data_IF_522466571988
#
_entry.id   IF_522466571988
#
_cell.length_a   1.000
_cell.length_b   1.000
_cell.length_c   1.000
_cell.angle_alpha   90.00
_cell.angle_beta   90.00
_cell.angle_gamma   90.00
#
_symmetry.space_group_name_H-M   'P 1'
#
loop_
_entity.id
_entity.type
_entity.pdbx_description
1 polymer ?
#
# COMPACT_ATOMS: atom_id res chain seq x y z
N UNK A 1 14.84 -6.42 -26.66
CA UNK A 1 14.66 -5.50 -25.19
C UNK A 1 12.74 -6.24 -25.57
N UNK A 2 12.77 -6.90 -24.38
CA UNK A 2 11.71 -7.18 -23.81
C UNK A 2 10.62 -6.02 -23.48
N UNK A 3 9.94 -5.93 -24.23
CA UNK A 3 8.34 -5.05 -23.59
C UNK A 3 7.94 -5.66 -22.36
N UNK A 4 8.45 -4.61 -21.35
CA UNK A 4 7.88 -4.89 -20.09
C UNK A 4 6.27 -4.35 -20.07
N UNK A 5 5.16 -5.52 -19.67
CA UNK A 5 3.68 -4.86 -20.28
C UNK A 5 3.69 -3.66 -18.62
N UNK A 6 2.74 -2.44 -19.42
CA UNK A 6 2.75 -1.86 -18.25
C UNK A 6 1.67 -2.28 -17.01
N UNK A 7 2.61 -2.71 -15.77
CA UNK A 7 1.47 -3.32 -14.88
C UNK A 7 0.93 -1.94 -14.28
N UNK A 8 -0.33 -2.62 -13.68
CA UNK A 8 -1.49 -1.96 -13.71
C UNK A 8 -1.58 -2.01 -12.18
N UNK A 9 -0.88 -2.06 -11.35
CA UNK A 9 -1.05 -1.96 -9.95
C UNK A 9 -1.22 -0.51 -9.37
N UNK A 10 -0.43 0.32 -9.94
CA UNK A 10 -0.20 1.37 -9.47
C UNK A 10 -2.08 2.17 -9.81
N UNK A 11 -2.76 1.67 -11.05
CA UNK A 11 -4.03 1.66 -11.35
C UNK A 11 -5.17 0.98 -10.32
N UNK A 12 -4.72 0.44 -9.36
CA UNK A 12 -5.67 -0.19 -8.32
C UNK A 12 -5.40 0.08 -7.31
N UNK A 13 -4.24 1.09 -6.85
CA UNK A 13 -4.81 2.40 -5.96
C UNK A 13 -6.01 3.37 -6.09
N UNK A 14 -6.26 4.08 -5.51
CA UNK A 14 -7.05 5.21 -5.43
C UNK A 14 -6.31 6.44 -5.97
N UNK A 15 -4.94 6.47 -5.70
CA UNK A 15 -4.01 7.45 -6.35
C UNK A 15 -4.89 8.79 -6.75
N UNK A 16 -5.09 9.78 -5.40
CA UNK A 16 -5.39 10.97 -6.16
C UNK A 16 -7.03 11.01 -5.13
N UNK A 17 -7.29 12.00 -4.09
CA UNK A 17 -8.50 12.44 -4.11
C UNK A 17 -9.87 12.97 -5.09
N UNK A 18 -10.30 12.00 -5.68
CA UNK A 18 -11.72 12.80 -6.22
C UNK A 18 -12.61 12.73 -5.22
N UNK A 19 -12.68 13.71 -5.16
CA UNK A 19 -13.25 15.06 -3.85
C UNK A 19 -14.39 13.48 -3.19
N UNK A 20 -14.75 13.35 -1.92
CA UNK A 20 -16.32 12.75 -2.02
C UNK A 20 -17.22 13.69 -1.96
N UNK A 21 -17.34 13.69 -3.69
CA UNK A 21 -18.76 13.36 -3.71
C UNK A 21 -19.31 11.94 -3.45
N UNK A 22 -19.77 12.44 -1.91
CA UNK A 22 -20.85 11.36 -2.03
C UNK A 22 -21.37 11.10 -3.68
N UNK A 23 -21.48 10.15 -4.38
CA UNK A 23 -22.14 9.71 -5.38
C UNK A 23 -23.47 9.51 -4.52
N UNK A 24 -23.84 10.77 -4.60
CA UNK A 24 -25.39 11.17 -4.92
C UNK A 24 -25.47 10.54 -6.37
N UNK A 25 -26.50 9.17 -6.25
CA UNK A 25 -26.72 8.00 -7.57
C UNK A 25 -27.69 9.27 -8.57
N UNK A 26 -27.05 9.90 -9.16
CA UNK A 26 -27.52 10.87 -9.84
C UNK A 26 -28.39 9.59 -11.00
N UNK A 27 -29.67 9.30 -10.54
CA UNK A 27 -30.08 9.17 -11.78
C UNK A 27 -30.31 9.50 -12.89
N UNK A 28 -29.83 9.92 -13.56
CA UNK A 28 -29.26 9.95 -15.07
C UNK A 28 -29.31 8.87 -15.13
N UNK A 29 -29.67 8.48 -16.94
CA UNK A 29 -30.55 7.34 -16.86
C UNK A 29 -29.32 6.23 -17.55
N UNK A 30 -27.55 6.79 -17.54
CA UNK A 30 -26.10 6.34 -17.87
C UNK A 30 -26.03 5.50 -16.50
N UNK A 31 -25.59 5.99 -15.70
CA UNK A 31 -24.90 5.22 -14.64
C UNK A 31 -25.52 3.82 -13.90
N UNK A 32 -26.62 4.45 -14.02
CA UNK A 32 -27.56 2.94 -13.32
C UNK A 32 -27.86 1.95 -14.24
N UNK A 33 -28.24 2.17 -15.79
CA UNK A 33 -27.91 1.20 -16.69
C UNK A 33 -26.66 0.60 -16.89
N UNK A 34 -25.90 1.35 -16.62
CA UNK A 34 -24.48 0.73 -17.00
C UNK A 34 -24.26 -0.41 -15.44
N UNK A 35 -24.29 -0.02 -14.49
CA UNK A 35 -24.57 -1.11 -13.02
C UNK A 35 -25.27 -2.17 -13.71
N UNK A 36 -26.75 -1.67 -14.01
CA UNK A 36 -27.66 -3.19 -14.27
C UNK A 36 -26.50 -3.82 -15.43
N UNK A 37 -26.44 -3.14 -16.23
CA UNK A 37 -25.98 -4.08 -17.54
C UNK A 37 -24.90 -5.28 -17.45
N UNK A 38 -23.37 -4.27 -16.50
CA UNK A 38 -22.66 -5.02 -15.61
C UNK A 38 -23.20 -6.36 -14.87
N UNK A 39 -24.28 -6.06 -13.84
CA UNK A 39 -25.00 -6.80 -13.35
C UNK A 39 -25.06 -8.76 -13.81
N UNK A 40 -25.49 -7.74 -15.21
CA UNK A 40 -26.46 -8.71 -15.93
C UNK A 40 -25.32 -9.51 -16.32
N UNK A 41 -24.31 -9.02 -17.04
CA UNK A 41 -22.89 -9.51 -17.55
C UNK A 41 -22.17 -10.35 -16.54
N UNK A 42 -22.26 -10.04 -15.24
CA UNK A 42 -21.91 -10.46 -14.02
C UNK A 42 -22.52 -11.77 -13.98
N UNK A 43 -23.37 -12.09 -14.00
CA UNK A 43 -24.86 -12.82 -13.87
C UNK A 43 -24.34 -13.96 -14.51
N UNK A 44 -24.58 -13.58 -15.70
CA UNK A 44 -24.30 -14.34 -16.74
C UNK A 44 -23.12 -15.61 -16.79
N UNK A 45 -21.86 -14.41 -16.81
CA UNK A 45 -20.79 -14.99 -16.76
C UNK A 45 -20.71 -16.01 -15.55
N UNK A 46 -21.08 -15.90 -14.30
CA UNK A 46 -20.94 -16.44 -13.04
C UNK A 46 -21.75 -17.88 -12.88
N UNK A 47 -22.97 -17.95 -14.19
CA UNK A 47 -23.36 -19.46 -13.92
C UNK A 47 -23.11 -19.85 -14.88
N UNK A 48 -22.44 -19.52 -16.23
CA UNK A 48 -21.73 -20.02 -17.60
C UNK A 48 -20.54 -20.43 -16.69
N UNK A 49 -19.54 -20.20 -15.57
CA UNK A 49 -18.40 -21.19 -14.88
C UNK A 49 -18.50 -21.72 -13.68
N UNK A 50 -19.85 -21.91 -13.59
CA UNK A 50 -20.52 -22.86 -12.41
C UNK A 50 -19.96 -22.24 -11.29
N UNK A 51 -19.87 -20.95 -11.12
CA UNK A 51 -19.59 -20.07 -10.09
C UNK A 51 -20.68 -19.80 -8.99
N UNK A 52 -20.20 -20.32 -7.53
CA UNK A 52 -21.10 -20.80 -6.76
C UNK A 52 -21.35 -19.52 -5.26
N UNK A 53 -20.39 -18.48 -5.56
CA UNK A 53 -20.10 -17.51 -4.37
C UNK A 53 -21.74 -16.58 -4.29
N UNK A 54 -21.54 -15.65 -3.53
CA UNK A 54 -22.29 -14.71 -3.13
C UNK A 54 -22.26 -13.45 -3.81
N UNK A 55 -23.44 -12.51 -3.88
CA UNK A 55 -22.97 -11.34 -4.19
C UNK A 55 -23.29 -10.09 -3.29
N UNK A 56 -22.56 -9.29 -2.66
CA UNK A 56 -22.94 -8.20 -1.71
C UNK A 56 -23.87 -6.99 -2.20
N UNK A 57 -24.37 -6.60 -1.29
CA UNK A 57 -25.66 -4.95 -1.95
C UNK A 57 -24.79 -3.90 -3.04
N UNK A 58 -23.48 -3.53 -2.99
CA UNK A 58 -22.34 -3.58 -3.69
C UNK A 58 -22.40 -3.98 -5.40
N UNK A 59 -22.75 -5.04 -5.04
CA UNK A 59 -22.64 -5.83 -6.41
C UNK A 59 -21.28 -6.84 -6.39
N UNK A 60 -20.39 -6.40 -5.53
CA UNK A 60 -19.38 -7.61 -5.46
C UNK A 60 -19.83 -8.76 -5.38
N UNK A 61 -19.45 -9.55 -6.58
CA UNK A 61 -19.16 -11.18 -6.39
C UNK A 61 -18.13 -11.79 -5.70
N UNK A 62 -18.41 -12.29 -4.70
CA UNK A 62 -17.19 -13.08 -3.90
C UNK A 62 -17.25 -14.52 -3.80
N UNK A 63 -16.10 -14.98 -4.51
CA UNK A 63 -16.32 -16.66 -4.34
C UNK A 63 -14.51 -16.93 -3.52
N UNK A 64 -14.72 -17.64 -2.12
CA UNK A 64 -13.70 -18.58 -1.60
C UNK A 64 -13.03 -20.04 -2.53
N UNK A 65 -11.98 -20.13 -2.78
CA UNK A 65 -11.68 -20.69 -3.85
C UNK A 65 -10.65 -21.91 -3.51
N UNK A 66 -9.77 -21.18 -2.05
CA UNK A 66 -8.81 -21.96 -1.17
C UNK A 66 -8.92 -20.94 0.06
N UNK A 67 -10.01 -21.97 1.04
CA UNK A 67 -10.57 -21.27 2.41
C UNK A 67 -9.03 -21.03 3.23
N UNK A 68 -8.42 -19.46 3.51
CA UNK A 68 -7.17 -19.61 4.35
C UNK A 68 -7.64 -20.86 5.74
N UNK A 69 -5.93 -21.44 5.90
CA UNK A 69 -6.77 -22.11 7.52
C UNK A 69 -5.86 -21.11 8.55
N UNK A 70 -6.68 -19.77 8.43
CA UNK A 70 -6.27 -18.53 9.27
C UNK A 70 -8.03 -18.10 9.59
N UNK A 71 -7.99 -17.30 10.71
CA UNK A 71 -9.20 -16.63 11.14
C UNK A 71 -8.71 -15.03 11.34
N UNK A 72 -7.21 -14.95 10.32
CA UNK A 72 -6.84 -13.60 10.72
C UNK A 72 -7.74 -12.78 9.31
N UNK A 73 -8.11 -11.79 9.86
CA UNK A 73 -8.79 -10.78 8.67
C UNK A 73 -8.21 -9.40 8.33
N UNK A 74 -7.61 -8.44 7.50
CA UNK A 74 -6.62 -7.68 7.36
C UNK A 74 -7.89 -6.34 7.89
N UNK A 75 -7.06 -5.91 8.62
CA UNK A 75 -6.81 -4.43 9.33
C UNK A 75 -6.48 -2.90 8.72
N UNK A 76 -7.56 -2.06 8.96
CA UNK A 76 -6.61 -1.06 8.38
C UNK A 76 -5.29 -0.68 9.46
N UNK A 77 -4.59 0.22 8.69
CA UNK A 77 -3.04 0.36 9.66
C UNK A 77 -2.00 -0.96 9.54
N UNK A 78 -2.42 -1.65 8.78
CA UNK A 78 -1.68 -3.07 8.61
C UNK A 78 -1.12 -2.83 7.12
N UNK A 79 0.06 -4.05 7.09
CA UNK A 79 0.74 -3.85 5.50
C UNK A 79 0.08 -5.24 4.92
N UNK A 80 -0.55 -5.54 4.03
CA UNK A 80 -1.37 -6.75 3.45
C UNK A 80 -0.23 -6.97 2.00
N UNK A 81 0.23 -8.26 2.23
CA UNK A 81 0.57 -8.94 0.87
C UNK A 81 -0.32 -9.68 0.46
N UNK A 82 -0.49 -9.65 -1.23
CA UNK A 82 -1.38 -10.17 -1.87
C UNK A 82 -0.36 -10.32 -3.18
N UNK A 83 -1.26 -11.49 -3.99
CA UNK A 83 -1.26 -11.52 -5.30
C UNK A 83 -2.32 -11.37 -6.03
N UNK A 84 -2.13 -11.02 -7.35
CA UNK A 84 -3.39 -10.53 -8.27
C UNK A 84 -3.30 -11.31 -9.76
N UNK A 85 -4.18 -11.86 -10.04
CA UNK A 85 -4.51 -11.52 -11.67
C UNK A 85 -5.71 -10.93 -11.98
N UNK A 86 -5.72 -9.93 -12.92
CA UNK A 86 -7.06 -9.09 -13.53
C UNK A 86 -7.12 -9.20 -14.69
N UNK A 87 -8.49 -9.75 -14.99
CA UNK A 87 -9.16 -9.53 -16.00
C UNK A 87 -10.43 -9.10 -16.70
N UNK A 88 -10.67 -8.58 -18.03
CA UNK A 88 -12.32 -7.69 -18.33
C UNK A 88 -12.69 -9.02 -18.36
N UNK A 89 -14.21 -8.84 -17.94
CA UNK A 89 -15.63 -9.37 -18.84
C UNK A 89 -16.08 -8.77 -19.81
N UNK A 90 -15.99 -9.57 -20.92
CA UNK A 90 -16.71 -8.89 -22.43
C UNK A 90 -17.70 -9.43 -22.99
N UNK A 91 -18.68 -8.57 -22.68
CA UNK A 91 -20.10 -9.27 -23.03
C UNK A 91 -21.14 -8.21 -23.69
N UNK A 92 -22.17 -8.54 -23.48
CA UNK A 92 -23.13 -7.65 -24.04
C UNK A 92 -23.45 -5.58 -23.42
N UNK A 93 -22.64 -5.97 -22.30
CA UNK A 93 -22.56 -4.43 -21.56
C UNK A 93 -21.55 -3.47 -22.13
N UNK A 94 -20.75 -4.08 -23.04
CA UNK A 94 -19.34 -2.96 -23.19
C UNK A 94 -18.51 -3.88 -24.70
N UNK A 95 -19.30 -4.79 -25.30
CA UNK A 95 -19.24 -4.93 -26.84
C UNK A 95 -20.14 -5.43 -27.75
N UNK A 96 -20.72 -4.64 -28.50
CA UNK A 96 -21.32 -4.65 -29.66
C UNK A 96 -21.84 -6.26 -30.12
N UNK A 97 -23.03 -6.55 -30.19
CA UNK A 97 -23.52 -7.55 -30.70
C UNK A 97 -22.92 -8.75 -29.83
N UNK A 98 -22.57 -8.85 -29.03
CA UNK A 98 -22.14 -9.62 -27.78
C UNK A 98 -23.25 -10.58 -27.62
N UNK A 99 -23.36 -11.79 -27.55
CA UNK A 99 -24.49 -12.60 -27.06
C UNK A 99 -24.21 -13.35 -25.61
N UNK A 100 -22.43 -13.88 -25.41
CA UNK A 100 -21.87 -14.24 -24.01
C UNK A 100 -21.12 -13.46 -23.88
N UNK A 101 -20.75 -13.80 -22.56
CA UNK A 101 -19.66 -13.01 -21.54
C UNK A 101 -18.57 -14.14 -21.61
N UNK A 102 -17.56 -13.29 -21.73
CA UNK A 102 -16.08 -14.33 -21.54
C UNK A 102 -14.99 -13.11 -21.05
N UNK A 103 -14.17 -14.07 -20.29
CA UNK A 103 -13.01 -13.53 -19.38
C UNK A 103 -11.67 -13.26 -19.92
N UNK A 104 -11.13 -12.04 -20.37
CA UNK A 104 -9.44 -11.91 -20.78
C UNK A 104 -8.64 -11.14 -19.77
N UNK A 105 -7.65 -12.14 -19.94
CA UNK A 105 -7.04 -11.27 -18.68
C UNK A 105 -6.00 -10.02 -19.13
N UNK A 106 -5.81 -9.35 -18.78
CA UNK A 106 -5.38 -7.82 -18.51
C UNK A 106 -4.01 -7.34 -17.88
N UNK A 107 -4.04 -8.17 -16.88
CA UNK A 107 -3.00 -8.21 -16.05
C UNK A 107 -2.51 -8.84 -15.23
N UNK A 108 -1.07 -9.83 -15.22
CA UNK A 108 -0.88 -11.12 -14.46
C UNK A 108 0.14 -10.78 -14.04
N UNK A 109 0.78 -9.82 -14.15
CA UNK A 109 2.43 -9.25 -13.62
C UNK A 109 2.25 -9.82 -12.13
N UNK A 110 1.97 -9.68 -11.12
CA UNK A 110 1.38 -9.82 -10.14
C UNK A 110 0.79 -11.44 -9.90
N UNK A 111 0.28 -12.45 -10.61
CA UNK A 111 -0.04 -13.58 -10.14
C UNK A 111 0.52 -14.66 -9.50
N UNK A 112 1.58 -14.41 -9.47
CA UNK A 112 2.76 -15.36 -8.28
C UNK A 112 3.76 -14.12 -7.66
N UNK A 113 3.95 -12.93 -8.20
CA UNK A 113 4.75 -12.09 -7.51
C UNK A 113 4.11 -11.23 -6.04
N UNK A 114 4.51 -11.39 -5.13
CA UNK A 114 3.81 -10.50 -4.07
C UNK A 114 4.23 -9.04 -4.40
N UNK A 115 2.92 -8.54 -4.10
CA UNK A 115 2.64 -7.12 -4.05
C UNK A 115 2.67 -6.42 -2.27
N UNK A 116 3.05 -5.86 -1.97
CA UNK A 116 2.95 -4.84 -0.62
C UNK A 116 2.20 -3.67 -0.29
N UNK A 117 1.26 -3.44 0.41
CA UNK A 117 0.51 -2.24 0.20
C UNK A 117 0.33 -2.13 1.80
N UNK A 118 0.38 -0.43 2.26
CA UNK A 118 0.34 -0.15 3.33
C UNK A 118 -1.52 0.01 3.12
N UNK A 119 -2.85 -0.68 4.48
CA UNK A 119 -3.94 -1.06 4.12
C UNK A 119 -4.51 -0.06 4.88
N UNK A 120 -5.25 1.38 4.34
CA UNK A 120 -5.97 2.19 5.09
C UNK A 120 -7.04 1.76 4.22
N UNK A 121 -8.35 3.30 4.86
CA UNK A 121 -9.51 3.41 4.06
C UNK A 121 -9.51 4.15 3.03
N UNK A 122 -9.98 3.43 1.74
CA UNK A 122 -9.69 4.06 0.38
C UNK A 122 -8.05 4.05 -0.22
N UNK A 123 -8.02 2.81 0.22
CA UNK A 123 -6.10 2.56 -0.39
C UNK A 123 -6.31 1.56 -1.35
N UNK A 124 -7.32 1.15 -2.07
CA UNK A 124 -7.64 0.30 -3.03
C UNK A 124 -9.03 0.69 -3.87
N UNK A 125 -8.81 0.03 -5.21
CA UNK A 125 -10.17 0.55 -5.60
C UNK A 125 -11.30 -0.39 -4.99
N UNK A 126 -12.69 0.23 -4.70
CA UNK A 126 -13.71 -0.19 -3.64
C UNK A 126 -14.14 -1.68 -3.71
N UNK A 127 -14.49 -2.44 -4.90
CA UNK A 127 -14.64 -3.88 -4.85
C UNK A 127 -13.21 -4.67 -4.57
N UNK A 128 -12.00 -4.30 -4.59
CA UNK A 128 -11.20 -4.80 -4.28
C UNK A 128 -10.68 -4.50 -3.00
N UNK A 129 -10.83 -3.13 -2.16
CA UNK A 129 -10.55 -3.21 -0.61
C UNK A 129 -12.08 -4.09 -0.01
N UNK A 130 -13.38 -3.78 -0.42
CA UNK A 130 -14.22 -4.93 -0.06
C UNK A 130 -13.94 -6.07 0.04
N UNK A 131 -13.46 -6.56 -0.91
CA UNK A 131 -13.19 -7.70 -1.24
C UNK A 131 -12.17 -8.55 0.02
N UNK A 132 -11.33 -8.35 -0.34
CA UNK A 132 -9.87 -8.18 0.77
C UNK A 132 -10.20 -8.09 1.97
N UNK A 133 -11.12 -7.05 2.61
CA UNK A 133 -11.56 -6.92 3.80
C UNK A 133 -12.98 -8.33 4.22
N UNK A 134 -12.94 -9.02 3.20
CA UNK A 134 -13.59 -10.46 3.42
C UNK A 134 -13.17 -11.62 3.57
N UNK A 135 -11.68 -11.56 2.77
CA UNK A 135 -10.67 -12.71 2.78
C UNK A 135 -9.75 -13.00 4.83
N UNK A 136 -9.69 -14.12 4.83
CA UNK A 136 -8.65 -14.68 5.73
C UNK A 136 -7.29 -14.63 5.06
N UNK A 137 -6.21 -14.26 5.86
CA UNK A 137 -4.48 -14.67 5.59
C UNK A 137 -4.49 -15.62 5.16
N UNK A 138 -3.98 -15.84 4.03
CA UNK A 138 -4.10 -17.24 3.74
C UNK A 138 -4.72 -17.52 2.30
N UNK A 139 -5.98 -17.03 2.16
CA UNK A 139 -7.35 -17.78 1.41
C UNK A 139 -6.86 -16.73 0.15
N UNK A 140 -7.53 -17.90 -1.02
CA UNK A 140 -7.68 -17.53 -2.26
C UNK A 140 -8.91 -17.46 -2.56
N UNK A 141 -9.08 -16.25 -3.31
CA UNK A 141 -10.83 -16.04 -3.93
C UNK A 141 -10.51 -15.24 -5.34
N UNK A 142 -12.33 -15.71 -5.65
CA UNK A 142 -12.61 -15.09 -6.81
C UNK A 142 -13.24 -13.57 -6.70
N UNK A 143 -13.44 -12.64 -7.15
CA UNK A 143 -14.00 -11.05 -6.84
C UNK A 143 -14.31 -10.65 -8.29
N UNK A 144 -15.65 -10.77 -8.27
CA UNK A 144 -16.14 -9.65 -9.68
C UNK A 144 -16.82 -9.34 -9.47
N UNK A 145 -16.68 -7.47 -9.64
CA UNK A 145 -17.17 -6.36 -9.51
C UNK A 145 -17.73 -5.71 -10.95
N UNK A 146 -18.60 -4.77 -10.65
CA UNK A 146 -19.45 -4.17 -11.42
C UNK A 146 -18.13 -2.99 -12.07
N UNK A 147 -18.30 -2.21 -13.12
CA UNK A 147 -17.29 -1.27 -13.70
C UNK A 147 -16.51 -0.21 -12.04
N UNK A 148 -18.45 0.22 -11.55
CA UNK A 148 -18.07 1.49 -10.60
C UNK A 148 -17.65 1.36 -9.26
N UNK A 149 -17.10 -0.24 -8.74
CA UNK A 149 -16.43 -0.98 -7.86
C UNK A 149 -14.61 -0.68 -8.68
N UNK A 150 -14.63 -0.87 -9.40
CA UNK A 150 -13.05 -0.64 -10.20
C UNK A 150 -12.93 0.85 -10.77
N UNK A 151 -12.90 0.50 -12.29
CA UNK A 151 -12.40 1.21 -13.28
C UNK A 151 -13.77 2.45 -13.87
N UNK A 152 -14.55 2.21 -13.33
CA UNK A 152 -15.87 3.08 -13.41
C UNK A 152 -15.40 3.29 -15.21
N UNK A 153 -16.18 4.65 -15.58
CA UNK A 153 -16.23 5.39 -16.57
C UNK A 153 -15.19 5.51 -17.79
N UNK A 154 -13.92 5.17 -17.27
CA UNK A 154 -12.21 5.87 -17.60
C UNK A 154 -11.83 4.45 -18.47
N UNK A 155 -11.48 4.88 -19.37
CA UNK A 155 -10.60 3.86 -20.25
C UNK A 155 -9.39 3.53 -19.14
N UNK A 156 -8.54 2.34 -19.11
CA UNK A 156 -7.07 2.60 -18.17
C UNK A 156 -6.68 0.99 -18.55
N UNK A 157 -5.52 1.67 -19.67
CA UNK A 157 -4.97 1.04 -20.33
C UNK A 157 -5.30 -0.57 -21.28
N UNK A 158 -5.50 -1.39 -20.87
CA UNK A 158 -6.18 -2.39 -21.84
C UNK A 158 -7.90 -2.49 -21.04
N UNK A 159 -7.97 -1.70 -20.27
CA UNK A 159 -9.27 -1.98 -19.57
C UNK A 159 -10.18 -0.94 -20.09
N UNK A 160 -11.48 -1.01 -20.69
CA UNK A 160 -12.43 -0.49 -21.24
C UNK A 160 -13.38 0.17 -20.28
N UNK A 161 -13.60 1.50 -20.39
CA UNK A 161 -14.90 1.87 -20.03
C UNK A 161 -15.96 1.27 -19.66
N UNK A 162 -16.70 1.09 -18.46
CA UNK A 162 -17.94 0.71 -18.13
C UNK A 162 -17.18 -1.01 -18.36
N UNK A 163 -16.21 -1.33 -17.77
CA UNK A 163 -16.44 -3.00 -17.95
C UNK A 163 -16.25 -3.84 -16.77
N UNK A 164 -17.13 -4.36 -16.43
CA UNK A 164 -16.46 -4.95 -15.38
C UNK A 164 -15.50 -6.69 -15.35
N UNK A 165 -15.11 -6.13 -14.09
CA UNK A 165 -13.79 -6.86 -14.00
C UNK A 165 -13.87 -8.24 -12.97
N UNK A 166 -12.62 -9.18 -13.58
CA UNK A 166 -12.79 -10.20 -12.70
C UNK A 166 -11.19 -9.68 -12.12
N UNK A 167 -10.91 -10.59 -10.56
CA UNK A 167 -10.11 -10.39 -9.91
C UNK A 167 -9.84 -11.91 -9.41
N UNK A 168 -8.62 -12.55 -9.63
CA UNK A 168 -8.26 -13.90 -8.93
C UNK A 168 -7.27 -13.13 -7.81
N UNK A 169 -7.48 -13.31 -6.63
CA UNK A 169 -6.78 -12.57 -5.22
C UNK A 169 -6.18 -13.71 -4.80
N UNK A 170 -4.84 -14.05 -4.32
CA UNK A 170 -4.80 -14.73 -2.91
C UNK A 170 -4.17 -13.72 -2.14
N UNK A 171 -4.54 -13.74 -0.82
CA UNK A 171 -4.24 -12.79 0.38
C UNK A 171 -3.26 -13.44 0.83
N UNK A 172 -1.61 -13.14 0.67
CA UNK A 172 -0.76 -14.11 1.52
C UNK A 172 -0.37 -13.74 3.09
N UNK A 173 -0.47 -12.38 3.72
CA UNK A 173 -0.51 -12.64 4.78
C UNK A 173 -0.93 -10.68 5.05
N UNK A 174 -1.25 -10.48 6.57
CA UNK A 174 -1.32 -9.11 7.09
C UNK A 174 -0.01 -8.93 8.11
N UNK A 175 0.32 -7.87 8.21
CA UNK A 175 1.34 -7.64 9.02
C UNK A 175 1.18 -6.08 9.84
N UNK A 176 0.96 -5.95 11.02
CA UNK A 176 1.50 -5.02 11.59
C UNK A 176 3.15 -3.93 12.02
N UNK A 177 2.95 -2.88 12.19
CA UNK A 177 4.16 -2.16 11.73
C UNK A 177 5.21 -3.13 12.37
N UNK A 178 4.58 -3.40 14.06
CA UNK A 178 5.97 -4.19 14.51
C UNK A 178 6.42 -5.36 13.80
N UNK A 179 5.62 -6.25 13.32
CA UNK A 179 6.31 -7.48 12.75
C UNK A 179 6.30 -7.18 11.26
N UNK A 180 6.29 -5.95 10.61
CA UNK A 180 6.85 -5.10 9.25
C UNK A 180 8.46 -4.95 9.84
N UNK A 181 8.63 -4.12 11.12
CA UNK A 181 10.09 -4.15 11.41
C UNK A 181 10.79 -5.00 11.66
N UNK A 182 10.18 -6.12 12.29
CA UNK A 182 10.92 -7.27 12.60
C UNK A 182 11.32 -8.21 11.16
N UNK A 183 11.01 -8.24 10.54
CA UNK A 183 10.75 -8.99 9.27
C UNK A 183 11.66 -8.56 8.75
N UNK A 184 11.95 -6.71 8.55
CA UNK A 184 12.78 -5.85 7.84
C UNK A 184 14.19 -6.56 8.90
N UNK A 185 14.10 -6.37 9.74
CA UNK A 185 15.49 -6.67 10.91
C UNK A 185 16.19 -7.90 10.70
N UNK A 186 15.25 -8.53 10.78
CA UNK A 186 15.61 -10.72 10.73
C UNK A 186 16.03 -10.54 8.88
N UNK A 187 15.37 -9.80 7.46
CA UNK A 187 15.62 -9.91 6.66
C UNK A 187 17.18 -9.39 6.32
N UNK A 188 17.35 -8.52 6.72
CA UNK A 188 18.76 -7.33 6.56
C UNK A 188 19.70 -7.82 7.56
N UNK A 189 19.69 -8.50 8.62
CA UNK A 189 20.51 -9.42 9.73
C UNK A 189 21.28 -8.10 10.66
N UNK A 190 20.36 -7.25 10.64
CA UNK A 190 20.43 -5.97 11.41
C UNK A 190 20.44 -6.77 12.81
N UNK A 191 21.28 -5.65 13.87
CA UNK A 191 21.57 -6.23 15.33
C UNK A 191 21.28 -4.88 16.27
N UNK A 192 20.21 -4.53 16.55
CA UNK A 192 19.64 -3.73 17.69
C UNK A 192 20.66 -3.58 18.74
N UNK A 193 21.08 -2.43 19.09
CA UNK A 193 22.15 -1.93 19.62
C UNK A 193 21.36 -0.79 21.03
N UNK A 194 20.10 -0.58 20.64
CA UNK A 194 19.74 0.19 21.70
C UNK A 194 17.94 0.83 21.14
N UNK A 195 17.32 0.67 21.93
CA UNK A 195 15.83 1.01 22.01
C UNK A 195 15.69 2.18 22.53
N UNK A 196 14.89 3.31 21.98
CA UNK A 196 14.57 4.57 22.87
C UNK A 196 13.51 4.17 23.62
N UNK A 197 12.92 4.90 24.22
CA UNK A 197 11.64 4.78 25.23
C UNK A 197 10.48 4.64 24.44
N UNK A 198 10.23 5.46 23.53
CA UNK A 198 8.85 5.30 22.59
C UNK A 198 9.00 3.83 21.64
N UNK A 199 10.34 3.19 21.47
CA UNK A 199 10.00 2.12 20.75
C UNK A 199 10.91 2.51 19.48
N UNK A 200 11.72 3.86 19.00
CA UNK A 200 12.84 3.28 18.28
C UNK A 200 13.94 2.75 18.14
N UNK A 201 14.53 2.11 17.33
CA UNK A 201 15.27 1.29 17.28
C UNK A 201 16.81 1.74 17.11
N UNK A 202 17.61 1.65 17.17
CA UNK A 202 18.83 1.72 17.01
C UNK A 202 19.98 0.81 16.62
N UNK A 203 20.47 1.27 15.43
CA UNK A 203 21.65 0.36 14.56
C UNK A 203 22.72 0.85 14.58
N UNK A 204 23.69 1.03 15.26
CA UNK A 204 24.66 2.13 15.47
C UNK A 204 25.57 1.40 14.21
N UNK A 205 26.02 1.53 12.86
CA UNK A 205 26.77 0.95 12.05
C UNK A 205 28.43 1.78 12.12
N UNK A 206 28.39 2.85 13.04
CA UNK A 206 29.63 3.40 13.14
C UNK A 206 29.86 3.87 14.30
N UNK A 207 30.51 3.29 14.95
CA UNK A 207 30.51 3.69 16.81
C UNK A 207 31.90 4.85 16.67
N UNK A 208 31.75 5.95 17.78
CA UNK A 208 32.86 6.94 18.42
C UNK A 208 32.89 7.22 19.24
N UNK A 209 33.33 5.90 20.98
CA UNK A 209 32.75 6.00 22.00
C UNK A 209 33.47 7.66 22.51
N UNK A 210 34.64 8.17 22.20
CA UNK A 210 35.29 9.40 22.30
C UNK A 210 34.52 10.80 21.97
N UNK A 211 32.90 10.75 20.82
CA UNK A 211 32.89 11.47 20.27
C UNK A 211 32.05 12.32 21.46
N UNK A 212 32.27 13.84 21.18
CA UNK A 212 31.03 14.74 21.42
C UNK A 212 29.63 14.29 21.35
N UNK A 213 28.88 13.89 22.89
CA UNK A 213 27.47 14.00 22.37
C UNK A 213 26.61 15.28 22.25
N UNK A 214 26.48 15.49 21.57
CA UNK A 214 25.24 16.82 21.17
C UNK A 214 24.54 17.63 22.34
N UNK A 215 24.49 18.55 22.54
CA UNK A 215 23.93 19.45 24.08
C UNK A 215 22.88 19.99 23.40
N UNK A 216 21.71 20.10 24.15
CA UNK A 216 20.99 21.22 23.33
C UNK A 216 21.14 22.58 23.24
N UNK A 217 20.54 23.43 22.08
CA UNK A 217 21.21 24.56 21.37
C UNK A 217 22.68 24.90 20.79
N UNK A 218 23.51 23.22 20.93
CA UNK A 218 24.50 23.13 20.13
C UNK A 218 23.26 23.09 18.58
N UNK A 219 24.75 23.90 17.73
CA UNK A 219 24.48 23.94 16.50
C UNK A 219 25.33 22.04 15.25
N UNK A 220 24.10 20.86 15.15
CA UNK A 220 24.72 20.10 14.56
C UNK A 220 24.75 20.16 13.38
N UNK A 221 26.14 19.64 12.32
CA UNK A 221 25.74 19.37 10.92
C UNK A 221 25.53 17.51 11.00
N UNK A 222 24.14 17.13 10.38
CA UNK A 222 24.37 15.86 10.11
C UNK A 222 23.92 15.28 8.18
N UNK A 223 24.20 14.19 7.82
CA UNK A 223 23.82 13.80 6.98
C UNK A 223 22.64 12.37 7.82
N UNK A 224 21.34 12.83 6.33
CA UNK A 224 20.32 11.57 6.64
C UNK A 224 20.02 10.94 5.30
N UNK A 225 19.30 9.74 5.52
CA UNK A 225 18.91 9.20 4.53
C UNK A 225 17.73 8.27 4.45
N UNK A 226 16.37 8.69 3.97
CA UNK A 226 15.07 7.85 4.80
C UNK A 226 14.57 6.91 3.81
N UNK A 227 13.60 6.12 4.01
CA UNK A 227 13.03 5.15 3.42
C UNK A 227 12.17 4.36 4.17
N UNK A 228 11.09 3.79 3.07
CA UNK A 228 9.82 3.09 3.54
C UNK A 228 10.75 1.88 3.67
N UNK A 229 10.24 1.30 4.47
CA UNK A 229 10.87 -0.75 5.01
C UNK A 229 10.68 -1.23 3.60
N UNK A 230 9.74 -1.00 2.65
CA UNK A 230 9.58 -1.82 1.46
C UNK A 230 10.80 -1.51 0.29
N UNK A 231 11.06 -0.50 0.09
CA UNK A 231 11.55 0.85 -0.55
C UNK A 231 13.08 0.15 -0.48
N UNK A 232 13.76 -0.17 -2.29
CA UNK A 232 15.09 0.26 -2.47
C UNK A 232 15.45 1.36 -2.35
N UNK A 233 14.42 2.64 -2.53
CA UNK A 233 15.47 3.89 -2.90
C UNK A 233 14.73 4.60 -1.62
N UNK A 234 15.11 6.20 -1.46
CA UNK A 234 14.76 6.65 -0.88
C UNK A 234 13.60 7.71 -1.22
N UNK A 235 12.59 7.94 0.32
CA UNK A 235 11.90 8.97 -0.48
C UNK A 235 12.35 10.53 -0.80
N UNK A 236 11.33 11.01 -1.64
CA UNK A 236 11.64 12.52 -2.02
C UNK A 236 11.65 13.35 -0.97
N UNK A 237 12.77 14.25 -1.51
CA UNK A 237 13.25 15.14 0.33
C UNK A 237 13.68 13.87 2.04
N UNK A 238 13.90 13.28 1.59
CA UNK A 238 14.47 11.68 2.62
C UNK A 238 15.81 11.69 2.87
N UNK A 239 16.26 12.48 1.75
CA UNK A 239 18.16 12.22 1.65
C UNK A 239 18.37 14.13 1.78
N UNK A 240 19.41 13.94 2.47
CA UNK A 240 20.49 15.40 2.63
C UNK A 240 21.68 15.89 3.91
N UNK A 241 22.08 16.95 3.48
CA UNK A 241 22.75 17.66 4.63
C UNK A 241 22.27 18.48 5.05
N UNK A 242 22.12 18.56 6.80
CA UNK A 242 21.22 19.42 7.52
C UNK A 242 22.48 20.10 8.32
N UNK A 243 21.79 21.71 8.87
CA UNK A 243 22.78 22.20 10.07
C UNK A 243 21.35 22.37 11.30
N UNK A 244 21.35 21.72 12.58
CA UNK A 244 20.38 21.98 12.91
C UNK A 244 20.57 22.66 14.02
N UNK A 245 19.68 23.09 15.20
CA UNK A 245 20.40 23.47 16.56
C UNK A 245 19.69 22.80 17.32
N UNK A 246 20.19 21.29 18.35
CA UNK A 246 19.72 20.56 19.02
C UNK A 246 18.33 21.12 19.68
N UNK A 247 17.19 20.66 19.56
CA UNK A 247 16.13 20.72 20.79
C UNK A 247 15.08 22.14 19.99
N UNK A 248 15.62 22.75 18.98
CA UNK A 248 15.09 23.84 18.74
C UNK A 248 13.98 23.80 17.18
N UNK A 249 15.46 22.77 16.07
CA UNK A 249 14.39 22.40 14.78
C UNK A 249 13.96 21.07 15.12
N UNK A 250 12.89 20.85 14.64
CA UNK A 250 11.95 20.07 14.82
C UNK A 250 11.86 18.52 13.45
N UNK A 251 12.62 17.48 13.48
CA UNK A 251 12.10 16.25 12.52
C UNK A 251 11.28 15.42 13.10
N UNK A 252 10.86 13.99 12.97
CA UNK A 252 9.66 13.48 13.18
C UNK A 252 10.01 12.54 14.68
N UNK A 253 9.30 12.55 15.60
CA UNK A 253 9.70 12.28 16.82
C UNK A 253 11.04 11.28 17.18
N UNK A 254 10.83 9.89 15.90
CA UNK A 254 11.91 8.50 16.05
C UNK A 254 13.42 9.36 15.45
N UNK A 255 13.25 10.32 14.52
CA UNK A 255 13.54 10.83 14.10
C UNK A 255 14.99 11.58 15.20
N UNK A 256 14.48 12.21 15.90
CA UNK A 256 15.07 13.26 17.07
C UNK A 256 15.57 12.28 18.37
N UNK A 257 14.96 11.09 18.11
CA UNK A 257 15.21 10.40 19.36
C UNK A 257 16.43 9.49 19.14
N UNK A 258 16.29 8.59 17.84
CA UNK A 258 17.23 7.91 17.46
C UNK A 258 18.43 9.12 17.25
N UNK A 259 18.34 10.40 17.16
CA UNK A 259 19.73 10.98 17.01
C UNK A 259 20.20 11.61 17.96
N UNK A 260 19.53 11.88 19.17
CA UNK A 260 19.68 11.87 20.44
C UNK A 260 20.38 10.34 20.90
N UNK A 261 20.67 9.80 20.34
CA UNK A 261 21.72 8.89 21.00
C UNK A 261 23.02 7.85 20.11
N UNK A 262 23.25 9.41 19.13
CA UNK A 262 24.35 9.18 18.42
C UNK A 262 25.49 10.63 18.94
N UNK A 263 26.66 10.24 18.93
CA UNK A 263 27.81 11.24 19.36
C UNK A 263 28.27 11.66 17.66
N UNK A 264 28.95 12.85 17.57
CA UNK A 264 30.15 13.20 16.68
C UNK A 264 30.57 12.10 16.21
N UNK A 265 30.84 11.87 14.83
CA UNK A 265 31.49 11.24 14.11
C UNK A 265 30.88 9.73 14.15
N UNK A 266 29.70 9.46 14.90
CA UNK A 266 28.74 7.60 14.72
C UNK A 266 27.89 8.14 13.01
N UNK A 267 27.62 6.68 12.89
CA UNK A 267 26.45 6.94 12.23
C UNK A 267 25.49 4.82 12.56
N UNK A 268 24.36 5.53 12.22
CA UNK A 268 23.20 4.66 12.92
C UNK A 268 22.15 4.38 11.96
N UNK A 269 21.82 2.75 11.76
CA UNK A 269 20.08 3.20 11.20
C UNK A 269 19.17 3.27 12.35
N UNK A 270 17.98 3.96 11.78
CA UNK A 270 16.98 4.32 12.99
C UNK A 270 15.82 3.68 12.39
N UNK A 271 15.08 3.09 13.34
CA UNK A 271 13.64 2.35 12.70
C UNK A 271 12.59 2.43 13.27
N UNK A 272 11.29 3.47 12.71
CA UNK A 272 10.35 3.83 14.21
C UNK A 272 9.49 3.69 12.96
N UNK A 273 7.84 2.57 13.88
CA UNK A 273 6.68 2.89 13.45
C UNK A 273 6.16 4.53 13.25
N UNK A 274 4.94 4.35 12.03
CA UNK A 274 4.25 5.33 11.57
C UNK A 274 4.47 6.62 13.22
N UNK A 275 3.74 5.98 14.29
CA UNK A 275 3.40 6.75 15.52
C UNK A 275 4.64 7.74 15.88
N UNK A 276 5.91 7.55 15.23
CA UNK A 276 6.90 8.55 15.36
C UNK A 276 7.34 8.76 14.41
N UNK A 277 6.59 8.42 13.89
CA UNK A 277 6.82 9.44 11.84
C UNK A 277 5.63 9.83 11.83
N UNK A 278 5.03 9.94 10.43
CA UNK A 278 4.13 10.71 9.88
C UNK A 278 2.24 9.94 9.68
N UNK A 279 2.13 9.29 10.89
CA UNK A 279 1.28 8.50 11.74
C UNK A 279 0.16 7.99 10.49
N UNK A 280 -1.17 8.14 10.94
CA UNK A 280 -2.02 7.65 10.37
C UNK A 280 -2.72 8.49 9.04
N UNK A 281 -1.35 9.69 8.93
CA UNK A 281 -2.28 10.53 8.18
C UNK A 281 -1.24 10.62 6.43
N UNK A 282 0.49 10.01 7.34
CA UNK A 282 1.13 9.95 5.97
C UNK A 282 1.64 11.52 5.75
N UNK A 283 2.23 11.26 4.26
CA UNK A 283 2.98 12.80 3.62
C UNK A 283 2.46 12.43 2.07
N UNK A 284 1.57 13.46 1.92
CA UNK A 284 1.49 13.38 0.06
C UNK A 284 2.04 14.91 -0.38
N UNK A 285 2.85 14.55 -1.54
CA UNK A 285 3.17 15.55 -2.36
C UNK A 285 1.85 15.61 -3.65
N UNK A 286 1.44 16.66 -4.41
CA UNK A 286 1.11 16.94 -5.54
C UNK A 286 -0.41 15.33 -5.35
N UNK A 287 -1.18 15.60 -4.43
CA UNK A 287 -2.02 14.67 -4.03
C UNK A 287 -1.63 13.03 -4.25
N UNK A 288 -0.22 12.84 -4.15
CA UNK A 288 0.62 11.17 -3.95
C UNK A 288 1.29 11.26 -2.94
N UNK A 289 0.61 9.94 -2.50
CA UNK A 289 1.96 10.11 -0.89
C UNK A 289 3.25 9.65 -1.25
N UNK A 290 4.31 9.95 -1.15
CA UNK A 290 5.12 10.18 -0.59
C UNK A 290 5.69 9.01 0.70
N UNK A 291 4.89 9.56 1.55
CA UNK A 291 4.82 8.51 3.00
C UNK A 291 3.53 8.57 3.23
N UNK A 292 3.27 7.20 2.95
CA UNK A 292 1.56 6.32 3.09
C UNK A 292 1.38 6.48 4.63
N UNK A 293 0.14 6.67 4.76
CA UNK A 293 -0.55 6.32 5.96
C UNK A 293 -0.01 5.17 6.59
N UNK A 294 0.24 5.02 8.33
CA UNK A 294 0.77 3.75 8.66
C UNK A 294 2.04 3.05 8.23
N UNK A 295 3.07 4.05 7.69
CA UNK A 295 4.25 3.71 7.11
C UNK A 295 5.44 3.99 8.11
N UNK A 296 6.08 2.33 8.64
CA UNK A 296 7.26 2.67 9.10
C UNK A 296 8.40 2.98 8.57
N UNK A 297 9.41 4.04 9.11
CA UNK A 297 10.38 4.29 8.30
C UNK A 297 11.62 3.70 9.09
N UNK A 298 12.63 4.13 7.93
CA UNK A 298 14.52 3.83 7.92
C UNK A 298 15.43 5.19 8.01
N UNK A 299 16.23 5.45 8.58
CA UNK A 299 16.57 6.42 8.19
C UNK A 299 17.86 5.96 8.95
N UNK A 300 19.25 6.09 8.05
CA UNK A 300 20.67 6.29 7.51
C UNK A 300 20.83 7.57 8.32
N UNK A 301 21.40 8.00 9.82
CA UNK A 301 21.96 8.94 10.15
C UNK A 301 23.34 9.18 10.65
N UNK A 302 24.18 10.43 10.25
CA UNK A 302 25.28 10.78 10.61
C UNK A 302 25.58 11.83 11.10
N UNK A 303 26.07 11.82 12.17
CA UNK A 303 26.40 13.15 12.77
C UNK A 303 28.07 13.73 12.58
N UNK A 304 27.66 14.42 11.75
CA UNK A 304 29.07 15.09 11.41
C UNK A 304 30.01 16.09 11.86
N UNK A 305 29.15 16.83 12.61
CA UNK A 305 29.82 17.86 13.62
C UNK A 305 28.89 19.02 14.61
N UNK A 306 29.42 19.20 15.34
CA UNK A 306 28.77 19.63 16.64
C UNK A 306 29.73 21.24 16.68
N UNK A 307 28.76 22.41 17.09
CA UNK A 307 29.81 23.24 17.54
C UNK A 307 28.80 24.63 18.49
#
# INVERSE_FOLDING_TARGET
>A
MRIIPFAILGALLIGGLASCQQQSIDASSDAATTYTNNMADISSYTISQGLSGTTSASGLFFQSTSPGSTTIVPTYGQEIEFTYKLSVLYGPSNVSNATTVTSKVVDSAYATTSTYFPFFAKSLKPGLEEGILKMHEGESAILIMPSILAFGSVVDGNIPANSPVRFDVTLKRTRTEAQQINDYIAANKLVVTDTTQSGALVIKTKSNPSGLQPSANQTITLNYAGKLLRATTGFTGGTGTDTKTVGITKFVPGFEEGLAKLKVGEKATVIFPSSLGYGATGAAQNNTYVIPPYSPLSFDLEVVSAK
#
